data_IF_821341570046
#
_entry.id   IF_821341570046
#
_cell.length_a   1.000
_cell.length_b   1.000
_cell.length_c   1.000
_cell.angle_alpha   90.00
_cell.angle_beta   90.00
_cell.angle_gamma   90.00
#
_symmetry.space_group_name_H-M   'P 1'
#
loop_
_entity.id
_entity.type
_entity.pdbx_description
1 polymer ?
#
# COMPACT_ATOMS: atom_id res chain seq x y z
N UNK A 1 -5.71 9.84 4.14
CA UNK A 1 -6.18 9.55 2.92
C UNK A 1 -6.93 9.00 2.51
N UNK A 2 -8.43 8.43 2.51
CA UNK A 2 -8.98 7.01 2.17
C UNK A 2 -8.95 6.81 0.38
N UNK A 3 -8.59 5.46 -0.28
CA UNK A 3 -8.91 5.45 -1.00
C UNK A 3 -9.23 4.21 -1.89
N UNK A 4 -9.92 3.74 -2.37
CA UNK A 4 -10.27 2.39 -3.09
C UNK A 4 -8.79 2.16 -4.03
N UNK A 5 -8.51 0.51 -4.09
CA UNK A 5 -7.38 -0.01 -4.90
C UNK A 5 -8.04 -0.73 -5.41
N UNK A 6 -7.86 -1.33 -6.17
CA UNK A 6 -7.85 -2.60 -7.64
C UNK A 6 -6.72 -3.13 -7.33
N UNK A 7 -6.22 -4.33 -6.65
CA UNK A 7 -5.49 -5.47 -7.30
C UNK A 7 -6.05 -6.79 -7.58
N UNK A 8 -5.46 -7.14 -9.11
CA UNK A 8 -5.53 -8.84 -9.25
C UNK A 8 -4.72 -9.30 -8.92
N UNK A 9 -5.16 -10.40 -7.70
CA UNK A 9 -4.34 -11.44 -7.08
C UNK A 9 -5.44 -12.83 -7.66
N UNK A 10 -4.56 -14.06 -7.57
CA UNK A 10 -5.03 -15.30 -8.23
C UNK A 10 -6.47 -15.32 -9.34
N UNK A 11 -5.81 -15.07 -9.79
CA UNK A 11 -7.12 -14.74 -11.00
C UNK A 11 -8.56 -13.73 -10.61
N UNK A 12 -8.65 -13.34 -9.31
CA UNK A 12 -9.59 -12.16 -8.40
C UNK A 12 -9.08 -10.98 -9.07
N UNK A 13 -10.00 -9.90 -8.83
CA UNK A 13 -10.17 -8.78 -8.99
C UNK A 13 -10.33 -8.16 -7.36
N UNK A 14 -9.71 -7.64 -6.36
CA UNK A 14 -10.08 -7.29 -5.19
C UNK A 14 -10.03 -5.95 -5.03
N UNK A 15 -10.94 -5.44 -4.39
CA UNK A 15 -10.78 -3.67 -4.01
C UNK A 15 -10.42 -3.97 -2.60
N UNK A 16 -9.93 -3.07 -2.13
CA UNK A 16 -8.94 -2.58 -1.04
C UNK A 16 -9.46 -1.17 -0.55
N UNK A 17 -9.91 -0.75 0.42
CA UNK A 17 -9.66 0.48 0.70
C UNK A 17 -8.00 1.11 1.55
N UNK A 18 -8.04 1.79 1.31
CA UNK A 18 -6.29 2.13 1.88
C UNK A 18 -6.68 3.35 2.21
N UNK A 19 -6.09 3.71 3.81
CA UNK A 19 -6.07 4.59 4.17
C UNK A 19 -3.89 5.33 4.34
N UNK A 20 -3.90 6.64 3.49
CA UNK A 20 -2.97 6.90 3.01
C UNK A 20 -2.18 8.15 4.11
N UNK A 21 -1.29 7.75 4.97
CA UNK A 21 -0.84 9.02 5.91
C UNK A 21 0.80 9.52 5.59
N UNK A 22 0.50 10.89 5.24
CA UNK A 22 2.29 11.25 5.49
C UNK A 22 2.66 11.54 6.79
N UNK A 23 3.66 10.31 6.98
CA UNK A 23 4.58 10.63 8.60
C UNK A 23 6.13 11.09 7.84
N UNK A 24 6.32 12.26 8.12
CA UNK A 24 7.61 13.08 8.11
C UNK A 24 8.36 12.65 6.45
N UNK A 25 9.27 11.81 6.37
CA UNK A 25 9.54 11.90 4.83
C UNK A 25 8.80 9.98 4.34
N UNK A 26 8.08 9.55 5.38
CA UNK A 26 7.55 8.17 4.53
C UNK A 26 6.03 8.69 4.29
N UNK A 27 5.40 7.79 3.44
CA UNK A 27 4.10 7.39 3.25
C UNK A 27 3.35 6.29 3.57
N UNK A 28 2.91 6.00 4.83
CA UNK A 28 2.76 4.88 4.89
C UNK A 28 0.95 4.68 4.41
N UNK A 29 0.78 3.42 4.01
CA UNK A 29 -0.41 2.80 3.49
C UNK A 29 -1.05 1.55 4.34
N UNK A 30 -2.16 1.89 5.14
CA UNK A 30 -2.96 1.17 6.19
C UNK A 30 -4.01 0.58 5.53
N UNK A 31 -4.15 -0.66 5.33
CA UNK A 31 -5.62 -1.29 4.86
C UNK A 31 -6.54 -1.49 5.80
N UNK A 32 -7.60 -0.99 5.74
CA UNK A 32 -9.10 -0.99 5.76
C UNK A 32 -9.63 -2.44 6.10
N UNK A 33 -9.67 -2.73 7.66
CA UNK A 33 -10.71 -3.73 7.65
C UNK A 33 -12.22 -3.95 6.93
N UNK A 34 -11.97 -4.07 5.72
CA UNK A 34 -13.35 -4.41 5.23
C UNK A 34 -13.55 -6.21 4.31
N UNK A 35 -14.50 -6.38 3.88
CA UNK A 35 -15.10 -7.61 3.93
C UNK A 35 -13.78 -8.02 2.62
N UNK A 36 -12.61 -7.30 2.21
CA UNK A 36 -11.96 -8.21 1.17
C UNK A 36 -10.97 -8.46 2.16
N UNK A 37 -10.17 -7.62 2.93
CA UNK A 37 -9.30 -7.51 3.90
C UNK A 37 -9.86 -8.74 5.26
N UNK A 38 -10.99 -8.79 5.39
CA UNK A 38 -10.95 -9.88 5.92
C UNK A 38 -11.25 -11.52 5.35
N UNK A 39 -11.15 -11.81 4.19
CA UNK A 39 -10.87 -12.79 3.67
C UNK A 39 -9.19 -13.49 3.43
N UNK A 40 -8.21 -12.32 3.98
CA UNK A 40 -6.75 -12.57 3.69
C UNK A 40 -6.58 -12.11 5.13
N UNK A 41 -7.39 -12.19 6.52
CA UNK A 41 -6.50 -12.18 8.02
C UNK A 41 -5.98 -13.30 8.33
N UNK A 42 -5.75 -14.20 7.80
CA UNK A 42 -5.13 -15.30 8.27
C UNK A 42 -3.89 -15.12 7.24
N UNK A 43 -3.52 -14.49 6.28
CA UNK A 43 -2.22 -13.97 5.63
C UNK A 43 -1.33 -12.98 5.68
N UNK A 44 -2.34 -11.90 6.06
CA UNK A 44 -2.08 -10.67 6.53
C UNK A 44 -2.36 -10.30 8.16
N UNK A 45 -1.69 -9.81 8.89
CA UNK A 45 -1.91 -9.38 10.39
C UNK A 45 -2.88 -7.95 10.30
N UNK A 46 -3.47 -7.88 11.52
CA UNK A 46 -4.08 -7.09 11.81
C UNK A 46 -4.22 -5.40 11.38
N UNK A 47 -2.35 -5.03 12.58
CA UNK A 47 -1.86 -4.35 11.66
C UNK A 47 -0.65 -3.85 11.14
N UNK A 48 -1.28 -4.50 9.43
CA UNK A 48 -0.66 -4.55 8.53
C UNK A 48 -0.16 -3.27 7.67
N UNK A 49 0.89 -2.68 7.66
CA UNK A 49 0.96 -1.26 7.17
C UNK A 49 1.88 -1.80 5.72
N UNK A 50 1.79 -0.80 4.85
CA UNK A 50 2.97 -0.80 4.09
C UNK A 50 3.89 0.58 4.50
N UNK A 51 4.85 1.02 4.06
CA UNK A 51 5.74 1.88 4.02
C UNK A 51 6.83 2.30 2.96
N UNK A 52 6.21 3.43 2.37
CA UNK A 52 6.79 4.02 1.30
C UNK A 52 8.01 5.22 1.49
N UNK A 53 9.48 4.86 2.09
CA UNK A 53 10.22 6.19 2.52
C UNK A 53 10.76 6.53 1.11
N UNK A 54 10.94 7.81 1.13
CA UNK A 54 11.29 8.66 -0.07
C UNK A 54 12.06 8.53 -0.55
N UNK A 55 13.57 7.68 0.41
CA UNK A 55 14.83 7.48 -0.47
C UNK A 55 15.17 6.10 -0.65
N UNK A 56 14.04 5.12 -0.48
CA UNK A 56 14.47 3.60 -0.21
C UNK A 56 13.70 3.27 -1.47
N UNK A 57 13.93 2.48 -2.50
CA UNK A 57 13.39 1.58 -3.56
C UNK A 57 12.95 0.16 -2.87
N UNK A 58 11.67 0.24 -3.28
CA UNK A 58 10.74 -1.34 -2.90
C UNK A 58 10.24 -1.16 -1.76
N UNK A 59 9.18 -2.33 -1.91
CA UNK A 59 8.15 -2.49 -0.44
C UNK A 59 8.98 -2.65 0.82
N UNK A 60 8.21 -2.02 1.67
CA UNK A 60 8.80 -2.44 3.11
C UNK A 60 7.10 -2.29 3.84
N UNK A 61 6.80 -3.26 4.61
CA UNK A 61 6.21 -3.58 5.62
C UNK A 61 6.80 -3.96 7.09
N UNK A 62 6.14 -3.47 7.95
CA UNK A 62 6.48 -3.83 9.35
C UNK A 62 6.88 -5.14 9.16
N UNK A 63 8.14 -5.91 10.08
CA UNK A 63 8.83 -7.09 10.36
C UNK A 63 7.85 -7.88 11.14
N UNK A 64 6.46 -8.54 10.23
CA UNK A 64 5.46 -9.38 10.58
C UNK A 64 5.45 -10.78 9.75
N UNK A 65 5.53 -11.98 10.38
CA UNK A 65 5.60 -12.86 9.18
C UNK A 65 4.80 -13.12 8.80
N UNK A 66 4.50 -13.00 7.99
CA UNK A 66 3.72 -12.75 6.42
C UNK A 66 3.56 -14.78 6.20
N UNK A 67 2.41 -14.70 5.47
CA UNK A 67 2.57 -16.17 4.98
C UNK A 67 2.98 -15.85 3.00
N UNK A 68 3.54 -16.75 2.98
CA UNK A 68 3.77 -16.88 1.48
C UNK A 68 2.49 -16.53 0.36
N UNK A 69 1.45 -16.83 0.67
CA UNK A 69 0.35 -15.91 0.12
C UNK A 69 0.29 -14.06 0.52
N UNK A 70 0.44 -14.18 1.83
CA UNK A 70 0.30 -12.62 2.03
C UNK A 70 1.70 -11.74 1.68
N UNK A 71 2.49 -12.39 1.45
CA UNK A 71 4.01 -11.94 0.74
C UNK A 71 3.48 -11.59 -0.69
N UNK A 72 2.65 -12.43 -1.35
CA UNK A 72 2.29 -12.28 -3.13
C UNK A 72 1.67 -11.17 -3.06
N UNK A 73 0.52 -11.02 -2.16
CA UNK A 73 -0.97 -9.92 -1.92
C UNK A 73 -0.27 -8.76 -1.53
N UNK A 74 1.20 -8.60 -0.64
CA UNK A 74 1.36 -7.09 -0.46
C UNK A 74 2.45 -6.85 -1.83
N UNK A 75 2.71 -7.85 -2.07
CA UNK A 75 3.69 -7.32 -3.05
C UNK A 75 2.45 -6.93 -4.67
N UNK A 76 1.48 -7.54 -4.72
CA UNK A 76 0.65 -6.87 -5.96
C UNK A 76 -0.04 -5.82 -5.34
N UNK A 77 -0.26 -5.31 -3.98
CA UNK A 77 -1.13 -4.59 -3.44
C UNK A 77 -0.10 -3.13 -3.63
N UNK A 78 1.12 -3.35 -3.21
CA UNK A 78 2.66 -2.32 -3.66
C UNK A 78 2.95 -2.01 -5.24
N UNK A 79 2.82 -3.08 -5.89
CA UNK A 79 2.43 -3.12 -7.51
C UNK A 79 1.16 -1.83 -7.57
N UNK A 80 0.31 -1.88 -7.30
CA UNK A 80 -0.87 -0.71 -7.43
C UNK A 80 -0.45 0.62 -7.11
N UNK A 81 0.08 0.68 -5.62
CA UNK A 81 0.43 1.70 -4.90
C UNK A 81 1.29 2.81 -5.81
N UNK A 82 2.60 1.92 -5.94
CA UNK A 82 3.60 2.24 -6.90
C UNK A 82 3.22 2.83 -7.93
N UNK A 83 2.80 2.12 -8.76
CA UNK A 83 2.02 2.78 -9.86
C UNK A 83 0.75 3.87 -10.08
N UNK A 84 0.28 3.98 -9.55
CA UNK A 84 -0.59 5.16 -8.78
C UNK A 84 -0.27 5.47 -7.34
N UNK A 85 1.25 6.92 -7.23
CA UNK A 85 1.59 7.70 -6.07
C UNK A 85 0.30 8.38 -5.27
N UNK A 86 0.50 8.11 -4.48
CA UNK A 86 -0.48 9.76 -3.57
C UNK A 86 -0.24 11.04 -4.11
N UNK A 87 -1.36 11.98 -4.13
CA UNK A 87 -0.40 13.13 -4.82
C UNK A 87 -0.97 14.36 -3.10
N UNK A 88 -0.07 14.19 -2.57
CA UNK A 88 -0.46 15.32 -1.17
C UNK A 88 -0.76 16.46 -1.67
N UNK A 89 -1.04 17.51 -1.57
CA UNK A 89 -1.41 18.73 -1.40
C UNK A 89 0.51 19.41 -1.48
N UNK A 90 0.76 20.13 -2.17
CA UNK A 90 2.68 20.31 -2.01
C UNK A 90 3.54 19.35 -3.16
N UNK A 91 2.67 17.82 -3.26
CA UNK A 91 3.80 17.62 -4.38
C UNK A 91 3.73 18.11 -6.11
N UNK A 92 3.21 19.42 -5.98
CA UNK A 92 3.53 20.47 -7.10
C UNK A 92 4.84 20.18 -7.24
N UNK A 93 5.50 19.35 -8.37
CA UNK A 93 7.13 19.19 -8.76
C UNK A 93 7.17 20.83 -9.42
N UNK A 94 7.82 21.49 -8.28
CA UNK A 94 8.85 22.27 -8.37
C UNK A 94 9.52 22.05 -10.07
N UNK A 95 9.12 22.33 -11.01
CA UNK A 95 9.26 21.81 -12.70
C UNK A 95 10.24 23.21 -12.63
N UNK A 96 11.64 22.72 -12.30
CA UNK A 96 12.37 23.55 -12.16
C UNK A 96 12.79 23.44 -13.68
N UNK A 97 12.35 24.76 -14.53
CA UNK A 97 12.58 25.31 -15.83
C UNK A 97 14.03 25.21 -16.31
N UNK A 98 14.58 24.39 -16.81
CA UNK A 98 16.26 24.73 -17.53
C UNK A 98 15.85 25.43 -18.96
#
# INVERSE_FOLDING_TARGET
>A
MKRPITVKFEDQILMFTVDIQRKDDNIVYHLEHDSTFEKFRQDLPEDFNIIKQQNQAGIQYKDQPLTGRGQSLAQAIWAVLEAHPPQFKGDEKETVAL
#
